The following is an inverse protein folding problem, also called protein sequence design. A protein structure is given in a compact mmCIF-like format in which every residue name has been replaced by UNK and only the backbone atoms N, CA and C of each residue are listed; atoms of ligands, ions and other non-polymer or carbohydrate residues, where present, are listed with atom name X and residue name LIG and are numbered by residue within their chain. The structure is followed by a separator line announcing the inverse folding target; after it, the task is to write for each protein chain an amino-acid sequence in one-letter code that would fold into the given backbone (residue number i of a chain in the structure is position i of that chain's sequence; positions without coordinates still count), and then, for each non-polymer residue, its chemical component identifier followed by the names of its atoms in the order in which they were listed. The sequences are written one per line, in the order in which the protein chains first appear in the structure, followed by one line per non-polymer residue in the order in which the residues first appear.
data_IF_434586318445
#
_entry.id   IF_434586318445
#
_cell.length_a   1.000
_cell.length_b   1.000
_cell.length_c   1.000
_cell.angle_alpha   90.00
_cell.angle_beta   90.00
_cell.angle_gamma   90.00
#
_symmetry.space_group_name_H-M   'P 1'
#
loop_
_entity.id
_entity.type
_entity.pdbx_description
1 polymer ?
#
# COMPACT_ATOMS: atom_id res chain seq x y z
N UNK A 1 -33.11 -28.62 -28.61
CA UNK A 1 -32.83 -26.53 -28.71
C UNK A 1 -32.33 -26.09 -27.51
N UNK A 2 -34.00 -25.81 -26.48
CA UNK A 2 -33.42 -24.60 -25.24
C UNK A 2 -33.41 -25.01 -24.04
N UNK A 3 -33.19 -26.52 -23.69
CA UNK A 3 -32.76 -27.07 -22.52
C UNK A 3 -30.98 -26.70 -22.34
N UNK A 4 -29.95 -26.73 -23.67
CA UNK A 4 -29.27 -26.58 -23.65
C UNK A 4 -28.83 -24.87 -23.43
N UNK A 5 -29.47 -23.94 -24.32
CA UNK A 5 -29.59 -22.50 -23.39
C UNK A 5 -29.62 -22.67 -22.37
N UNK A 6 -30.74 -22.96 -21.44
CA UNK A 6 -30.92 -22.53 -20.17
C UNK A 6 -29.81 -22.63 -19.53
N UNK A 7 -28.79 -24.20 -19.82
CA UNK A 7 -27.72 -24.83 -19.26
C UNK A 7 -26.40 -23.59 -19.30
N UNK A 8 -26.56 -22.94 -20.34
CA UNK A 8 -25.01 -22.04 -20.58
C UNK A 8 -25.52 -21.01 -19.93
N UNK A 9 -26.56 -20.18 -19.81
CA UNK A 9 -27.68 -19.23 -19.22
C UNK A 9 -27.08 -19.36 -17.56
N UNK A 10 -27.38 -20.37 -17.03
CA UNK A 10 -26.88 -20.95 -15.97
C UNK A 10 -25.20 -21.64 -15.24
N UNK A 11 -24.67 -21.91 -16.57
CA UNK A 11 -22.98 -21.50 -16.80
C UNK A 11 -22.41 -20.45 -16.72
N UNK A 12 -22.96 -19.63 -17.24
CA UNK A 12 -22.43 -18.12 -17.41
C UNK A 12 -23.21 -17.34 -15.77
N UNK A 13 -24.30 -17.93 -15.23
CA UNK A 13 -24.89 -17.38 -14.05
C UNK A 13 -24.00 -17.85 -13.12
N UNK A 14 -23.16 -19.01 -13.50
CA UNK A 14 -22.19 -19.52 -12.59
C UNK A 14 -20.88 -19.09 -12.17
N UNK A 15 -20.54 -18.28 -13.57
CA UNK A 15 -19.31 -17.85 -13.36
C UNK A 15 -18.95 -16.61 -12.49
N UNK A 16 -20.52 -16.17 -11.39
CA UNK A 16 -20.46 -15.15 -10.22
C UNK A 16 -20.19 -16.16 -8.65
N UNK A 17 -19.82 -16.82 -8.95
CA UNK A 17 -19.45 -17.46 -7.56
C UNK A 17 -18.01 -17.64 -7.44
N UNK A 18 -16.98 -17.11 -8.39
CA UNK A 18 -15.53 -17.13 -7.68
C UNK A 18 -15.60 -15.86 -6.39
N UNK A 19 -15.49 -16.12 -5.12
CA UNK A 19 -14.75 -15.57 -4.12
C UNK A 19 -13.68 -14.31 -3.97
N UNK A 20 -12.47 -15.08 -4.63
CA UNK A 20 -11.34 -14.63 -5.14
C UNK A 20 -11.07 -14.52 -6.77
N UNK A 21 -11.39 -12.85 -6.98
CA UNK A 21 -10.62 -13.28 -8.54
C UNK A 21 -9.16 -13.02 -8.59
N UNK A 22 -8.55 -13.76 -9.06
CA UNK A 22 -6.98 -13.31 -9.82
C UNK A 22 -7.11 -12.76 -10.84
N UNK A 23 -6.58 -11.27 -10.57
CA UNK A 23 -6.46 -10.62 -11.93
C UNK A 23 -5.45 -11.04 -12.60
N UNK A 24 -4.55 -12.09 -12.90
CA UNK A 24 -4.01 -12.42 -13.53
C UNK A 24 -4.09 -12.32 -15.07
N UNK A 25 -5.75 -11.68 -15.06
CA UNK A 25 -6.23 -11.67 -16.71
C UNK A 25 -6.07 -10.40 -17.07
N UNK A 26 -5.94 -9.55 -16.46
CA UNK A 26 -5.62 -7.77 -16.54
C UNK A 26 -4.05 -7.51 -16.52
N UNK A 27 -3.16 -8.75 -16.42
CA UNK A 27 -1.84 -8.56 -16.87
C UNK A 27 -1.30 -9.48 -18.11
N UNK A 28 -2.35 -10.63 -18.45
CA UNK A 28 -2.00 -11.18 -19.56
C UNK A 28 -2.84 -11.18 -20.47
N UNK A 29 -3.68 -9.98 -20.69
CA UNK A 29 -4.51 -9.32 -21.43
C UNK A 29 -3.27 -8.64 -22.45
N UNK A 30 -2.87 -8.86 -23.52
CA UNK A 30 -2.69 -8.33 -24.65
C UNK A 30 -3.13 -9.80 -25.54
N UNK A 31 -4.63 -8.89 -25.91
CA UNK A 31 -5.48 -10.37 -26.76
C UNK A 31 -4.83 -10.38 -28.18
N UNK A 32 -4.67 -12.03 -28.89
CA UNK A 32 -4.63 -11.97 -29.76
C UNK A 32 -5.91 -11.93 -30.85
N UNK A 33 -5.75 -10.57 -31.44
CA UNK A 33 -6.80 -10.01 -32.28
C UNK A 33 -7.56 -10.57 -32.71
N UNK A 34 -9.12 -10.63 -32.24
CA UNK A 34 -9.91 -10.96 -32.37
C UNK A 34 -11.54 -10.95 -31.13
N UNK A 35 -12.21 -10.47 -31.17
CA UNK A 35 -13.46 -10.27 -30.54
C UNK A 35 -14.26 -10.27 -29.37
N UNK A 36 -13.56 -8.79 -29.16
CA UNK A 36 -14.39 -8.37 -28.37
C UNK A 36 -14.60 -6.76 -29.31
N UNK A 37 -16.33 -6.54 -29.34
CA UNK A 37 -17.17 -5.79 -29.96
C UNK A 37 -16.57 -4.43 -28.73
N UNK A 38 -15.80 -3.47 -29.84
CA UNK A 38 -15.65 -2.10 -29.84
C UNK A 38 -16.32 -1.28 -29.42
N UNK A 39 -16.47 -0.88 -28.16
CA UNK A 39 -17.66 0.22 -28.20
C UNK A 39 -16.84 1.77 -29.15
N UNK A 40 -17.93 2.31 -29.97
CA UNK A 40 -17.47 3.42 -30.67
C UNK A 40 -17.32 4.75 -30.00
N UNK A 41 -15.90 5.25 -29.43
CA UNK A 41 -15.65 6.56 -29.15
C UNK A 41 -16.21 7.78 -30.06
N UNK A 42 -17.03 9.00 -29.33
CA UNK A 42 -17.11 9.68 -29.94
C UNK A 42 -15.76 10.46 -30.92
N UNK A 43 -15.33 10.64 -30.66
CA UNK A 43 -13.53 10.87 -32.00
C UNK A 43 -13.78 10.12 -32.79
N UNK A 44 -13.81 8.47 -32.69
CA UNK A 44 -14.13 7.50 -33.92
C UNK A 44 -15.43 8.24 -34.46
N UNK A 45 -16.43 8.19 -33.99
CA UNK A 45 -17.72 8.72 -35.07
C UNK A 45 -17.67 10.26 -35.93
N UNK A 46 -16.70 10.85 -34.83
CA UNK A 46 -16.09 12.63 -35.75
C UNK A 46 -15.07 12.39 -36.73
N UNK A 47 -14.44 10.99 -37.14
CA UNK A 47 -13.65 10.59 -37.52
C UNK A 47 -13.90 10.24 -39.12
N UNK A 48 -14.86 8.90 -38.44
CA UNK A 48 -15.96 8.25 -39.61
C UNK A 48 -16.54 9.10 -40.60
N UNK A 49 -17.23 10.61 -39.82
CA UNK A 49 -17.87 11.64 -40.92
C UNK A 49 -17.25 12.30 -41.57
N UNK A 50 -15.68 12.58 -41.32
CA UNK A 50 -14.76 12.90 -42.22
C UNK A 50 -14.06 12.13 -42.67
N UNK A 51 -14.51 11.02 -42.99
CA UNK A 51 -13.61 10.07 -44.14
C UNK A 51 -12.32 9.27 -43.52
N UNK A 52 -12.19 9.88 -42.69
CA UNK A 52 -11.01 8.95 -41.96
C UNK A 52 -10.95 7.69 -41.87
N UNK A 53 -10.60 6.63 -42.65
CA UNK A 53 -10.32 5.19 -42.18
C UNK A 53 -9.37 4.48 -41.34
N UNK A 54 -7.99 5.51 -40.92
CA UNK A 54 -7.07 4.98 -40.29
C UNK A 54 -7.49 4.08 -38.91
N UNK A 55 -7.50 3.20 -39.43
CA UNK A 55 -7.30 2.07 -37.94
C UNK A 55 -6.77 2.62 -36.38
N UNK A 56 -7.59 3.12 -35.84
CA UNK A 56 -7.39 3.21 -33.83
C UNK A 56 -5.77 2.41 -33.91
N UNK A 57 -4.91 3.45 -33.38
CA UNK A 57 -3.81 2.75 -32.53
C UNK A 57 -4.21 1.78 -31.47
N UNK A 58 -3.89 0.61 -31.81
CA UNK A 58 -4.35 -0.55 -31.02
C UNK A 58 -4.80 -0.08 -29.54
N UNK A 59 -6.11 -0.22 -28.76
CA UNK A 59 -6.06 0.83 -27.96
C UNK A 59 -5.20 -1.07 -26.58
N UNK A 60 -4.00 -0.89 -26.46
CA UNK A 60 -3.04 -1.74 -25.91
C UNK A 60 -3.28 -1.24 -24.48
N UNK A 61 -3.75 -2.04 -23.90
CA UNK A 61 -3.82 -1.86 -22.31
C UNK A 61 -2.23 -2.14 -22.00
N UNK A 62 -1.63 -0.96 -21.14
CA UNK A 62 -0.57 -1.06 -20.42
C UNK A 62 -0.92 -1.26 -18.98
N UNK A 63 -0.26 -2.89 -18.31
CA UNK A 63 -0.35 -3.26 -17.02
C UNK A 63 0.89 -2.03 -16.63
N UNK A 64 0.94 -2.25 -15.26
CA UNK A 64 2.10 -1.57 -14.16
C UNK A 64 2.99 -2.74 -14.45
N UNK A 65 4.13 -2.79 -14.35
CA UNK A 65 5.68 -3.89 -14.19
C UNK A 65 4.88 -3.95 -12.46
N UNK A 66 5.42 -5.65 -12.29
CA UNK A 66 5.36 -5.72 -11.27
C UNK A 66 6.24 -4.93 -9.80
N UNK A 67 5.76 -5.20 -8.95
CA UNK A 67 5.95 -3.86 -8.09
C UNK A 67 6.12 -4.33 -6.73
N UNK A 68 6.54 -3.41 -5.70
CA UNK A 68 5.98 -3.41 -4.12
C UNK A 68 5.91 -1.85 -3.43
N UNK A 69 5.43 -1.99 -2.26
CA UNK A 69 5.26 -0.15 -2.06
C UNK A 69 4.65 0.55 -2.69
N UNK A 70 3.89 0.44 -3.75
CA UNK A 70 3.25 1.59 -4.17
C UNK A 70 1.75 2.03 -3.35
N UNK A 71 1.01 2.80 -4.10
CA UNK A 71 -0.17 3.16 -3.43
C UNK A 71 -1.49 2.34 -4.16
N UNK A 72 -2.79 2.28 -3.43
CA UNK A 72 -3.54 2.10 -4.44
C UNK A 72 -4.92 2.55 -3.92
N UNK A 73 -5.24 3.24 -4.83
CA UNK A 73 -6.79 4.75 -3.91
C UNK A 73 -7.65 4.26 -5.10
N UNK A 74 -9.14 3.95 -4.07
CA UNK A 74 -10.13 3.59 -4.78
C UNK A 74 -10.96 5.12 -5.07
N UNK A 75 -10.91 5.46 -5.82
CA UNK A 75 -11.64 6.68 -6.41
C UNK A 75 -13.16 6.91 -6.78
N UNK A 76 -13.20 5.95 -7.48
CA UNK A 76 -14.93 5.43 -7.56
C UNK A 76 -15.60 4.45 -7.74
N UNK A 77 -16.51 3.37 -7.57
CA UNK A 77 -16.65 2.64 -7.48
C UNK A 77 -16.28 1.63 -8.72
N UNK A 78 -15.69 2.28 -9.75
CA UNK A 78 -15.22 1.36 -10.45
C UNK A 78 -13.89 1.04 -11.28
N UNK A 79 -13.10 2.25 -10.00
CA UNK A 79 -11.61 2.58 -10.84
C UNK A 79 -10.55 2.59 -9.91
N UNK A 80 -9.79 2.78 -9.58
CA UNK A 80 -8.57 2.46 -8.78
C UNK A 80 -7.55 2.84 -8.97
N UNK A 81 -6.99 3.87 -8.79
CA UNK A 81 -5.60 4.84 -8.74
C UNK A 81 -4.73 3.95 -8.25
N UNK A 82 -3.22 3.65 -9.10
CA UNK A 82 -1.94 3.05 -8.55
C UNK A 82 -1.01 3.69 -9.02
N UNK A 83 -0.25 4.34 -7.59
CA UNK A 83 1.16 5.36 -8.11
C UNK A 83 1.91 4.96 -7.04
N UNK A 84 3.54 4.93 -7.85
CA UNK A 84 4.80 4.35 -7.47
C UNK A 84 4.93 2.74 -7.22
N UNK A 85 5.46 2.86 -5.76
CA UNK A 85 5.96 1.24 -5.57
C UNK A 85 7.68 1.00 -6.69
N UNK A 86 8.48 0.26 -6.17
CA UNK A 86 9.70 -0.40 -6.18
C UNK A 86 9.62 -1.47 -7.15
N UNK A 87 10.14 -1.12 -8.56
CA UNK A 87 10.13 -2.63 -9.37
C UNK A 87 11.50 -3.25 -9.97
N UNK A 88 11.81 -4.19 -10.51
CA UNK A 88 12.76 -4.46 -11.03
C UNK A 88 13.64 -3.39 -12.24
N UNK A 89 14.76 -3.06 -12.28
CA UNK A 89 15.42 -2.18 -12.85
C UNK A 89 15.94 -2.51 -14.02
N UNK A 90 15.30 -2.45 -15.50
CA UNK A 90 16.32 -2.86 -16.17
C UNK A 90 17.36 -2.13 -16.95
N UNK A 91 17.71 -1.11 -16.07
CA UNK A 91 19.37 -0.21 -16.50
C UNK A 91 20.29 -0.38 -15.06
N UNK A 92 21.13 -0.32 -15.29
CA UNK A 92 22.24 -0.31 -14.14
C UNK A 92 22.44 1.23 -13.28
N UNK A 93 21.66 2.09 -14.06
CA UNK A 93 21.21 3.27 -13.20
C UNK A 93 20.03 3.09 -12.17
N UNK A 94 19.93 3.47 -11.06
CA UNK A 94 18.78 2.90 -10.11
C UNK A 94 17.44 4.09 -10.30
N UNK A 95 17.64 4.87 -11.46
CA UNK A 95 16.22 6.05 -11.71
C UNK A 95 15.63 5.15 -12.33
N UNK A 96 15.37 3.94 -12.96
CA UNK A 96 14.53 3.03 -13.21
C UNK A 96 13.87 1.92 -12.46
N UNK A 97 14.03 2.16 -11.46
CA UNK A 97 13.43 1.15 -10.18
C UNK A 97 12.12 1.40 -9.39
N UNK A 98 12.31 2.91 -9.55
CA UNK A 98 10.82 3.62 -8.40
C UNK A 98 9.81 4.06 -9.48
N UNK A 99 8.64 3.81 -9.99
CA UNK A 99 7.69 4.50 -10.79
C UNK A 99 7.46 5.80 -10.38
N UNK A 100 7.43 6.60 -11.20
CA UNK A 100 6.13 7.98 -11.23
C UNK A 100 5.40 7.43 -12.07
N UNK A 101 4.99 6.66 -12.92
CA UNK A 101 3.89 6.60 -13.73
C UNK A 101 2.71 6.49 -12.45
N UNK A 102 1.56 7.14 -13.41
CA UNK A 102 0.29 7.06 -12.66
C UNK A 102 -0.41 5.82 -13.73
N UNK A 103 -1.01 4.92 -12.81
CA UNK A 103 -1.98 3.68 -13.48
C UNK A 103 -3.44 4.03 -13.14
N UNK A 104 -4.37 3.37 -13.73
CA UNK A 104 -6.12 3.28 -13.65
C UNK A 104 -6.30 2.17 -13.55
N UNK A 105 -6.70 1.00 -13.08
CA UNK A 105 -7.61 -0.35 -12.92
C UNK A 105 -8.83 0.07 -13.08
N UNK A 106 -9.45 0.20 -14.34
CA UNK A 106 -10.72 -0.40 -14.24
C UNK A 106 -11.16 -1.68 -13.66
N UNK A 107 -12.15 -1.64 -12.95
CA UNK A 107 -12.88 -2.86 -12.14
C UNK A 107 -13.84 -3.69 -12.86
N UNK A 108 -14.75 -3.27 -14.24
CA UNK A 108 -15.65 -3.48 -15.24
C UNK A 108 -15.75 -3.05 -16.31
N UNK A 109 -15.52 -3.55 -17.43
CA UNK A 109 -14.56 -4.34 -17.40
C UNK A 109 -12.86 -4.42 -16.76
N UNK A 110 -12.28 -5.70 -16.97
CA UNK A 110 -11.37 -5.46 -15.60
C UNK A 110 -10.26 -4.95 -16.77
N UNK A 111 -9.68 -3.80 -16.62
CA UNK A 111 -8.02 -3.47 -17.32
C UNK A 111 -7.39 -2.41 -17.06
N UNK A 112 -5.97 -2.63 -16.99
CA UNK A 112 -5.54 -1.19 -17.19
C UNK A 112 -4.78 -0.32 -17.87
N UNK A 113 -5.07 1.06 -17.71
CA UNK A 113 -4.63 1.90 -18.06
C UNK A 113 -3.42 3.43 -17.61
N UNK A 114 -3.18 3.68 -18.69
CA UNK A 114 -1.71 4.60 -17.95
C UNK A 114 -2.54 5.92 -17.74
N UNK A 115 -2.18 6.69 -17.34
CA UNK A 115 -3.54 7.97 -17.04
C UNK A 115 -2.35 8.90 -17.26
N UNK A 116 -2.49 9.74 -18.59
CA UNK A 116 -1.62 10.80 -18.77
C UNK A 116 -1.95 11.94 -18.30
N UNK A 117 -1.12 12.72 -17.03
CA UNK A 117 -0.90 14.01 -16.21
C UNK A 117 -0.30 14.61 -16.52
N UNK A 118 -0.66 16.41 -16.48
CA UNK A 118 0.48 17.09 -16.42
C UNK A 118 0.43 18.16 -14.95
N UNK A 119 1.15 19.10 -15.00
CA UNK A 119 1.86 19.35 -13.79
C UNK A 119 3.10 18.89 -12.99
N UNK A 120 3.16 19.53 -11.71
CA UNK A 120 4.52 18.98 -10.90
C UNK A 120 4.35 17.54 -10.59
N UNK A 121 4.72 16.76 -11.04
CA UNK A 121 4.35 15.01 -11.27
C UNK A 121 5.51 14.45 -9.70
N UNK A 122 5.05 14.40 -8.50
CA UNK A 122 6.13 13.54 -7.88
C UNK A 122 7.46 12.85 -8.51
N UNK A 123 8.40 12.76 -7.99
CA UNK A 123 9.01 11.70 -8.44
C UNK A 123 9.27 9.96 -8.26
N UNK A 124 9.71 9.32 -8.94
CA UNK A 124 9.43 7.92 -8.48
C UNK A 124 9.73 7.49 -7.01
N UNK A 125 8.81 6.96 -6.45
CA UNK A 125 8.66 6.69 -4.64
C UNK A 125 7.99 5.37 -4.28
N UNK A 126 8.55 4.49 -3.38
CA UNK A 126 7.58 3.85 -2.66
C UNK A 126 7.24 4.05 -1.04
N UNK A 127 6.85 3.24 -0.80
CA UNK A 127 6.42 3.56 0.75
C UNK A 127 5.86 4.87 1.41
N UNK A 128 5.49 5.21 0.18
CA UNK A 128 4.79 6.71 0.53
C UNK A 128 3.60 6.24 1.36
N UNK A 129 2.56 7.38 1.78
CA UNK A 129 1.42 6.92 1.82
C UNK A 129 0.20 7.86 0.82
N UNK A 130 -0.70 7.66 0.67
CA UNK A 130 -1.91 8.16 -0.67
C UNK A 130 -3.20 8.50 0.43
N UNK A 131 -3.53 9.23 0.48
CA UNK A 131 -5.04 9.75 0.93
C UNK A 131 -6.15 10.73 -0.46
N UNK A 132 -7.43 9.97 -0.12
CA UNK A 132 -8.63 10.72 -1.14
C UNK A 132 -9.05 11.58 -0.17
N UNK A 133 -8.77 12.93 -0.47
CA UNK A 133 -9.80 14.18 0.07
C UNK A 133 -10.48 14.65 -0.64
N UNK A 134 -12.01 14.96 -0.08
CA UNK A 134 -12.84 15.28 -0.72
C UNK A 134 -13.62 14.88 -1.76
N UNK A 135 -13.14 13.56 -2.19
CA UNK A 135 -13.42 12.99 -3.60
C UNK A 135 -13.20 13.27 -5.04
N UNK A 136 -12.17 14.24 -4.89
CA UNK A 136 -11.50 14.92 -5.83
C UNK A 136 -10.08 15.53 -5.81
N UNK A 137 -9.38 15.29 -5.01
CA UNK A 137 -7.60 15.39 -4.47
C UNK A 137 -7.27 14.00 -4.23
N UNK A 138 -6.16 13.86 -5.12
CA UNK A 138 -5.33 12.67 -4.24
C UNK A 138 -4.20 13.38 -3.79
N UNK A 139 -3.86 12.86 -2.44
CA UNK A 139 -2.44 13.57 -1.53
C UNK A 139 -2.01 12.52 -1.63
N UNK A 140 -0.54 12.79 -1.98
CA UNK A 140 0.70 11.65 -1.73
C UNK A 140 1.49 12.49 -0.79
N UNK A 141 2.40 11.69 0.23
CA UNK A 141 3.16 12.29 1.15
C UNK A 141 4.15 11.14 1.56
N UNK A 142 5.81 11.77 1.40
CA UNK A 142 6.63 11.19 1.79
C UNK A 142 6.98 9.75 1.35
N UNK A 143 7.38 8.78 1.83
CA UNK A 143 7.73 7.80 0.60
C UNK A 143 9.72 7.89 0.47
N UNK A 144 10.14 6.94 -0.01
CA UNK A 144 11.54 6.77 -0.30
C UNK A 144 11.52 6.54 -1.68
N UNK A 145 12.66 7.61 -2.35
CA UNK A 145 13.10 7.16 -3.84
C UNK A 145 14.53 7.16 -3.85
N UNK A 146 14.82 7.59 -5.19
CA UNK A 146 16.41 7.63 -5.73
C UNK A 146 17.17 8.52 -4.40
N UNK A 147 16.64 9.86 -3.95
CA UNK A 147 17.38 10.65 -3.43
C UNK A 147 16.99 10.64 -1.88
N UNK A 148 16.45 9.13 -1.45
CA UNK A 148 16.01 8.99 -0.15
C UNK A 148 14.72 8.94 0.49
N UNK A 149 14.72 9.22 1.54
CA UNK A 149 13.27 9.68 2.01
C UNK A 149 12.78 11.33 1.39
N UNK A 150 11.73 11.19 1.00
CA UNK A 150 11.17 12.71 1.30
C UNK A 150 10.08 13.10 2.40
N UNK A 151 9.60 14.37 2.23
CA UNK A 151 8.47 14.79 3.26
C UNK A 151 7.95 15.53 2.42
N UNK A 152 8.18 15.78 1.22
CA UNK A 152 7.25 16.63 -0.17
C UNK A 152 6.49 16.14 0.39
N UNK A 153 4.62 16.87 -0.26
CA UNK A 153 3.55 16.58 -0.02
C UNK A 153 2.79 16.96 -1.68
N UNK A 154 2.53 15.91 -1.89
CA UNK A 154 1.64 16.60 -3.81
C UNK A 154 0.47 16.38 -3.89
N UNK A 155 -0.53 16.99 -4.62
CA UNK A 155 -1.93 16.90 -5.26
C UNK A 155 -1.94 16.37 -6.34
N UNK A 156 -3.00 15.57 -6.55
CA UNK A 156 -3.40 15.25 -7.82
C UNK A 156 -4.54 15.46 -8.03
N UNK A 157 -5.28 17.22 -8.89
CA UNK A 157 -6.70 17.08 -8.58
C UNK A 157 -7.52 16.27 -10.00
N UNK A 158 -8.03 15.17 -9.82
CA UNK A 158 -8.71 14.07 -10.19
C UNK A 158 -9.67 14.77 -11.71
N UNK A 159 -10.23 15.92 -11.13
CA UNK A 159 -10.96 16.29 -12.51
C UNK A 159 -10.37 17.24 -13.36
N UNK A 160 -8.94 17.76 -13.30
CA UNK A 160 -8.07 18.23 -13.91
C UNK A 160 -6.89 17.56 -14.91
N UNK A 161 -6.57 16.58 -13.86
CA UNK A 161 -5.45 15.31 -14.03
C UNK A 161 -4.19 16.26 -13.88
N UNK A 162 -3.74 16.78 -12.82
CA UNK A 162 -2.98 17.80 -12.78
C UNK A 162 -2.73 17.85 -11.40
N UNK A 163 -1.10 17.36 -11.59
CA UNK A 163 -0.45 17.35 -10.13
C UNK A 163 -0.10 18.57 -9.70
N UNK A 164 -0.21 19.20 -8.78
CA UNK A 164 0.52 20.44 -7.84
C UNK A 164 1.00 20.12 -6.87
N UNK A 165 2.16 21.04 -6.80
CA UNK A 165 3.51 20.50 -5.06
C UNK A 165 2.46 21.60 -4.29
N UNK A 166 2.19 20.70 -3.21
CA UNK A 166 1.84 21.45 -2.09
C UNK A 166 3.27 22.11 -1.41
N UNK A 167 3.14 23.29 -1.13
CA UNK A 167 3.74 24.35 -0.32
C UNK A 167 3.12 23.29 1.01
N UNK A 168 4.44 23.20 2.13
CA UNK A 168 4.41 22.24 3.45
C UNK A 168 4.00 23.52 4.42
N UNK A 169 3.56 24.16 5.28
CA UNK A 169 3.91 24.92 6.39
C UNK A 169 3.47 24.39 7.49
N UNK A 170 3.94 25.24 8.63
CA UNK A 170 3.67 24.84 9.96
C UNK A 170 3.56 26.17 10.47
N UNK A 171 3.35 25.93 11.61
CA UNK A 171 3.14 27.82 12.79
C UNK A 171 4.78 27.39 13.47
N UNK A 172 4.96 26.18 14.06
CA UNK A 172 6.03 25.99 15.06
C UNK A 172 6.92 25.58 14.21
N UNK A 173 8.74 25.42 14.41
CA UNK A 173 9.26 24.40 14.23
C UNK A 173 9.23 22.98 15.03
N UNK A 174 9.50 22.25 13.82
CA UNK A 174 8.66 20.81 13.94
C UNK A 174 7.24 20.47 13.85
N UNK A 175 6.60 21.51 13.06
CA UNK A 175 5.39 21.05 12.66
C UNK A 175 5.09 20.52 11.26
N UNK A 176 6.72 20.41 10.24
CA UNK A 176 6.16 19.71 9.27
C UNK A 176 6.81 18.82 9.90
N UNK A 177 6.18 16.98 9.17
CA UNK A 177 6.96 16.14 9.43
C UNK A 177 8.23 15.99 8.92
N UNK A 178 9.28 15.20 9.79
CA UNK A 178 10.57 14.67 9.11
C UNK A 178 10.06 13.95 7.89
N UNK A 179 11.48 13.97 6.37
CA UNK A 179 11.18 13.07 6.05
C UNK A 179 11.18 11.55 6.32
N UNK A 180 10.50 10.92 5.56
CA UNK A 180 9.93 9.66 5.97
C UNK A 180 9.49 8.41 5.20
N UNK A 181 9.50 7.44 5.73
CA UNK A 181 8.86 6.10 4.40
C UNK A 181 7.27 5.26 5.43
N UNK A 182 6.85 4.24 4.96
CA UNK A 182 6.16 3.17 5.64
C UNK A 182 5.20 3.56 6.76
N UNK A 183 5.13 5.33 6.73
CA UNK A 183 4.26 5.85 7.59
C UNK A 183 2.85 5.43 7.49
N UNK A 184 1.46 5.98 7.75
CA UNK A 184 0.08 6.11 7.02
C UNK A 184 -0.82 7.17 7.13
N UNK A 185 -1.46 7.25 6.49
CA UNK A 185 -2.35 8.45 6.53
C UNK A 185 -3.96 8.15 6.45
N UNK A 186 -4.49 8.79 7.47
CA UNK A 186 -6.27 8.38 7.81
C UNK A 186 -6.96 9.04 8.21
N UNK A 187 -8.17 9.05 7.57
CA UNK A 187 -9.70 10.23 7.61
C UNK A 187 -9.84 10.69 8.78
N UNK A 188 -9.72 12.19 9.21
CA UNK A 188 -10.32 12.40 10.39
C UNK A 188 -11.76 12.60 9.84
N UNK A 189 -12.92 13.33 10.81
CA UNK A 189 -13.93 13.76 11.07
C UNK A 189 -14.45 14.55 10.26
N UNK A 190 -12.90 15.68 10.29
CA UNK A 190 -13.29 17.20 9.74
C UNK A 190 -12.89 16.85 8.09
N UNK A 191 -13.51 16.97 7.17
CA UNK A 191 -13.55 17.07 5.71
C UNK A 191 -12.46 17.67 5.04
N UNK A 192 -11.60 17.48 4.07
CA UNK A 192 -10.32 18.42 3.61
C UNK A 192 -9.22 17.87 4.70
N UNK A 193 -9.26 16.81 5.76
CA UNK A 193 -7.97 17.00 7.00
C UNK A 193 -7.40 15.72 7.14
N UNK A 194 -6.28 14.98 7.16
CA UNK A 194 -5.96 13.31 7.39
C UNK A 194 -5.07 13.48 8.58
N UNK A 195 -4.62 12.66 8.98
CA UNK A 195 -3.94 12.01 10.80
C UNK A 195 -2.53 11.47 9.72
N UNK A 196 -1.55 11.97 10.21
CA UNK A 196 0.05 10.70 10.26
C UNK A 196 0.53 10.23 10.97
N UNK A 197 0.45 8.82 11.28
CA UNK A 197 1.37 8.43 12.12
C UNK A 197 2.44 7.23 11.98
N UNK A 198 3.62 7.93 12.61
CA UNK A 198 5.05 6.92 12.59
C UNK A 198 5.59 7.59 11.36
N UNK A 199 6.07 6.04 11.10
CA UNK A 199 7.44 5.51 9.91
C UNK A 199 8.85 5.67 10.09
N UNK A 200 9.68 5.59 9.19
CA UNK A 200 10.58 5.71 9.32
C UNK A 200 11.54 6.72 8.46
N UNK A 201 12.48 6.82 9.17
CA UNK A 201 13.35 8.05 8.50
C UNK A 201 14.97 7.99 9.16
N UNK A 202 15.27 8.34 10.30
CA UNK A 202 16.56 8.85 11.02
C UNK A 202 16.48 7.89 12.07
N UNK A 203 15.79 7.52 12.01
CA UNK A 203 15.04 6.54 12.79
C UNK A 203 13.38 5.98 12.95
N UNK A 204 12.89 5.21 13.46
CA UNK A 204 11.04 4.99 13.60
C UNK A 204 10.78 6.43 14.23
N UNK A 205 9.72 6.63 14.56
CA UNK A 205 8.86 7.35 14.57
C UNK A 205 7.24 6.99 15.49
N UNK A 206 6.84 7.71 16.21
CA UNK A 206 5.58 7.42 17.07
C UNK A 206 5.00 8.86 16.75
N UNK A 207 5.36 10.07 16.03
CA UNK A 207 4.38 10.91 16.14
C UNK A 207 4.03 11.60 15.41
N UNK A 208 2.64 12.21 15.88
CA UNK A 208 1.40 12.71 14.93
C UNK A 208 0.82 13.64 14.61
N UNK A 209 0.73 13.70 13.27
CA UNK A 209 0.17 15.42 12.78
C UNK A 209 -0.99 15.36 12.42
N UNK A 210 -1.49 16.49 11.92
CA UNK A 210 -2.66 16.70 11.65
C UNK A 210 -2.41 17.30 10.13
N UNK A 211 -2.98 17.09 9.17
CA UNK A 211 -2.63 17.83 7.75
C UNK A 211 -3.84 18.29 7.20
N UNK A 212 -3.46 19.71 6.91
CA UNK A 212 -4.88 20.38 6.02
C UNK A 212 -4.85 20.48 4.77
N UNK A 213 -5.14 19.67 4.19
CA UNK A 213 -5.20 19.85 2.39
C UNK A 213 -5.50 21.04 1.69
N UNK A 214 -6.19 21.30 2.34
CA UNK A 214 -7.02 23.08 1.56
C UNK A 214 -5.80 24.12 1.89
N UNK A 215 -4.99 24.11 2.88
CA UNK A 215 -4.65 24.92 2.94
C UNK A 215 -2.56 24.89 3.53
N UNK A 216 -2.70 23.46 2.76
CA UNK A 216 -1.11 22.71 3.34
C UNK A 216 -0.51 22.84 4.31
N UNK A 217 -1.04 22.91 5.49
CA UNK A 217 -0.42 23.50 7.07
C UNK A 217 -0.80 22.18 7.94
N UNK A 218 0.67 21.65 8.06
CA UNK A 218 0.78 20.76 9.29
C UNK A 218 0.57 21.34 10.46
N UNK A 219 -0.06 20.68 11.63
CA UNK A 219 -0.16 20.50 12.80
C UNK A 219 0.64 19.37 13.45
N UNK A 220 1.96 19.67 14.30
CA UNK A 220 1.99 18.19 15.49
C UNK A 220 1.10 18.16 16.43
N UNK A 221 0.63 17.04 16.64
CA UNK A 221 0.12 17.18 17.76
C UNK A 221 0.87 16.04 18.86
N UNK A 222 0.02 16.64 20.38
CA UNK A 222 0.49 15.96 21.14
C UNK A 222 -0.56 15.14 22.30
N UNK A 223 -0.85 13.94 21.82
CA UNK A 223 -1.81 13.10 22.51
C UNK A 223 -1.13 12.62 23.78
N UNK A 224 -2.11 12.76 24.48
CA UNK A 224 -1.88 11.81 26.13
C UNK A 224 -2.05 10.05 25.90
N UNK A 225 -1.80 9.48 27.04
CA UNK A 225 -2.40 8.33 27.27
C UNK A 225 -1.56 7.30 26.61
N UNK A 226 -1.72 6.34 26.30
CA UNK A 226 -0.65 5.12 26.25
C UNK A 226 -0.49 5.11 24.92
N UNK A 227 0.41 5.72 24.28
CA UNK A 227 1.19 5.90 22.64
C UNK A 227 1.25 4.92 22.78
N UNK A 228 1.52 4.49 21.06
CA UNK A 228 2.54 3.56 20.74
C UNK A 228 3.92 3.71 20.16
N UNK A 229 4.71 2.51 20.28
CA UNK A 229 5.82 2.83 20.15
C UNK A 229 6.58 2.82 18.93
N UNK A 230 7.46 3.60 18.60
CA UNK A 230 8.01 4.10 17.26
C UNK A 230 8.16 2.89 16.17
N UNK A 231 7.39 3.34 15.28
CA UNK A 231 6.95 2.20 14.45
C UNK A 231 7.04 2.67 12.79
N UNK A 232 7.04 1.69 11.92
CA UNK A 232 6.70 1.94 9.86
C UNK A 232 5.96 0.42 9.55
N UNK A 233 5.50 0.78 8.68
CA UNK A 233 5.22 -0.99 8.25
C UNK A 233 4.12 -1.08 8.54
N UNK A 234 3.36 -0.45 9.82
CA UNK A 234 2.28 -0.74 10.52
C UNK A 234 1.14 -0.19 9.62
N UNK A 235 -0.46 -0.70 9.95
CA UNK A 235 -1.27 -0.56 9.03
C UNK A 235 -2.21 0.57 10.28
N UNK A 236 -3.27 1.50 9.57
CA UNK A 236 -3.72 2.68 10.84
C UNK A 236 -5.46 2.46 9.27
N UNK A 237 -6.26 2.42 10.67
CA UNK A 237 -7.73 2.74 10.22
C UNK A 237 -8.35 3.39 10.83
N UNK A 238 -9.09 4.23 10.24
CA UNK A 238 -10.02 5.68 10.61
C UNK A 238 -11.23 4.68 10.89
N UNK A 239 -12.03 4.24 12.19
CA UNK A 239 -13.33 3.67 12.25
C UNK A 239 -14.06 4.83 13.47
N UNK A 240 -15.55 3.97 13.54
CA UNK A 240 -16.30 5.28 14.28
C UNK A 240 -16.79 6.58 14.09
N UNK A 241 -17.12 6.58 12.91
CA UNK A 241 -17.44 7.60 11.92
C UNK A 241 -16.04 8.53 11.77
N UNK A 242 -14.95 7.97 11.67
CA UNK A 242 -13.45 8.25 11.52
C UNK A 242 -12.88 9.13 12.78
N UNK A 243 -13.46 9.20 14.28
CA UNK A 243 -13.66 9.58 15.17
C UNK A 243 -12.67 8.94 15.93
N UNK A 244 -12.43 7.71 15.59
CA UNK A 244 -10.93 6.88 16.20
C UNK A 244 -10.06 6.15 15.55
N UNK A 245 -8.96 6.20 15.37
CA UNK A 245 -7.82 5.98 14.47
C UNK A 245 -7.51 4.70 15.31
N UNK A 246 -7.48 3.27 14.78
CA UNK A 246 -6.69 2.35 15.18
C UNK A 246 -5.78 1.80 14.54
N UNK A 247 -4.16 1.58 15.07
CA UNK A 247 -3.06 1.42 14.69
C UNK A 247 -2.43 0.10 14.82
N UNK A 248 -2.25 -0.95 13.65
CA UNK A 248 -1.79 -1.72 14.40
C UNK A 248 -0.44 -2.69 13.63
N UNK A 249 -0.09 -3.24 14.36
CA UNK A 249 1.65 -3.72 13.79
C UNK A 249 2.34 -2.97 13.52
N UNK A 250 3.19 -3.31 12.37
CA UNK A 250 4.16 -2.90 12.43
C UNK A 250 5.55 -3.43 12.69
N UNK A 251 6.90 -2.66 12.47
CA UNK A 251 7.91 -3.07 13.03
C UNK A 251 8.80 -1.67 13.22
N UNK A 252 10.17 -1.96 15.28
CA UNK A 252 10.50 -0.66 15.77
C UNK A 252 11.86 -0.71 15.65
N UNK A 253 12.66 -1.42 14.46
CA UNK A 253 14.01 -1.78 14.58
C UNK A 253 14.40 -2.97 15.54
N UNK A 254 13.84 -3.40 16.48
CA UNK A 254 14.05 -4.48 17.41
C UNK A 254 13.23 -5.59 17.34
N UNK A 255 12.00 -5.34 16.92
CA UNK A 255 10.96 -6.23 17.15
C UNK A 255 9.55 -6.00 16.03
N UNK A 256 9.39 -6.68 15.38
CA UNK A 256 8.32 -7.01 14.85
C UNK A 256 6.82 -7.06 15.67
N UNK A 257 5.62 -6.37 15.18
CA UNK A 257 4.81 -6.14 16.54
C UNK A 257 3.01 -6.89 16.12
N UNK A 258 2.49 -7.02 16.98
CA UNK A 258 1.37 -7.03 16.96
C UNK A 258 0.30 -6.22 17.98
N UNK A 259 0.65 -5.24 18.93
CA UNK A 259 -0.06 -4.58 19.50
C UNK A 259 -0.96 -3.93 18.59
N UNK A 260 -1.98 -2.94 18.87
CA UNK A 260 -3.08 -2.71 18.16
C UNK A 260 -3.03 -0.96 19.66
N UNK A 261 -3.18 -0.46 19.06
CA UNK A 261 -3.41 1.44 20.01
C UNK A 261 -4.79 1.52 19.12
N UNK A 262 -5.58 2.52 20.17
CA UNK A 262 -6.65 3.49 19.66
C UNK A 262 -6.12 4.92 19.57
N UNK A 263 -6.10 5.62 18.88
CA UNK A 263 -6.68 7.09 18.96
C UNK A 263 -7.67 7.90 19.05
N UNK A 264 -8.48 8.03 20.22
CA UNK A 264 -9.83 9.18 20.23
C UNK A 264 -9.34 10.17 19.47
N UNK A 265 -9.52 10.78 18.61
CA UNK A 265 -9.46 12.45 18.13
C UNK A 265 -10.10 13.63 18.47
N UNK A 266 -11.45 13.57 19.55
CA UNK A 266 -11.94 14.31 20.37
C UNK A 266 -11.27 14.97 21.30
N UNK A 267 -10.79 13.29 22.24
CA UNK A 267 -10.10 14.24 23.58
C UNK A 267 -8.21 13.68 23.04
N UNK A 268 -7.86 13.52 22.04
CA UNK A 268 -6.58 13.39 21.81
C UNK A 268 -5.96 12.36 22.24
N UNK A 269 -6.57 11.22 22.83
CA UNK A 269 -5.95 10.01 23.46
C UNK A 269 -5.62 8.62 23.35
N UNK A 270 -4.51 8.38 23.43
CA UNK A 270 -4.18 7.07 22.85
C UNK A 270 -4.54 6.07 23.85
N UNK A 271 -5.09 4.86 23.70
CA UNK A 271 -5.11 3.89 24.48
C UNK A 271 -4.42 2.26 23.91
N UNK A 272 -4.00 1.62 24.36
CA UNK A 272 -3.88 0.46 24.54
C UNK A 272 -5.04 -0.76 24.17
N UNK A 273 -5.19 -1.06 22.94
CA UNK A 273 -6.38 -1.91 23.07
C UNK A 273 -6.24 -3.49 23.27
N UNK A 274 -6.51 -3.71 24.38
CA UNK A 274 -6.71 -5.25 25.14
C UNK A 274 -7.47 -6.29 23.85
N UNK A 275 -6.99 -6.95 23.36
CA UNK A 275 -7.78 -7.65 22.49
C UNK A 275 -8.11 -8.97 22.84
N UNK A 276 -9.02 -9.73 22.43
CA UNK A 276 -9.75 -10.74 22.56
C UNK A 276 -9.86 -11.27 20.71
N UNK A 277 -10.45 -12.65 21.14
CA UNK A 277 -10.29 -13.71 19.93
C UNK A 277 -9.03 -14.48 19.94
N UNK A 278 -8.98 -14.36 18.47
CA UNK A 278 -7.74 -14.67 18.16
C UNK A 278 -6.39 -13.61 18.12
N UNK A 279 -5.28 -13.81 18.59
CA UNK A 279 -4.47 -13.50 18.65
C UNK A 279 -3.60 -13.02 17.42
N UNK A 280 -3.11 -12.10 16.26
CA UNK A 280 -2.40 -11.97 15.15
C UNK A 280 -1.04 -12.04 15.32
N UNK A 281 -0.25 -13.01 14.20
CA UNK A 281 0.87 -13.14 14.68
C UNK A 281 1.18 -11.28 14.33
N UNK A 282 3.03 -11.01 15.10
CA UNK A 282 3.55 -10.04 14.93
C UNK A 282 4.15 -10.07 13.54
N UNK A 283 3.44 -8.89 12.91
CA UNK A 283 3.15 -8.43 11.26
C UNK A 283 3.90 -7.35 10.84
N UNK A 284 4.50 -7.08 9.97
CA UNK A 284 4.71 -5.56 9.32
C UNK A 284 4.31 -5.51 7.70
N UNK A 285 3.98 -4.34 7.05
CA UNK A 285 3.99 -4.23 5.71
C UNK A 285 2.44 -5.14 5.42
N UNK A 286 1.79 -5.59 5.76
CA UNK A 286 0.69 -6.10 5.41
C UNK A 286 -0.15 -4.48 5.21
N UNK A 287 -1.28 -5.06 4.86
CA UNK A 287 -2.42 -4.10 4.58
C UNK A 287 -3.83 -4.24 5.30
N UNK A 288 -4.12 -2.79 5.61
CA UNK A 288 -5.53 -3.02 6.34
C UNK A 288 -6.62 -2.06 5.22
N UNK A 289 -8.25 -2.22 5.48
CA UNK A 289 -9.00 -1.17 5.08
C UNK A 289 -10.23 -1.37 6.03
N UNK A 290 -10.30 -0.11 6.70
CA UNK A 290 -11.91 0.17 7.08
C UNK A 290 -13.12 -0.84 5.97
N UNK A 291 -14.17 -1.66 7.03
CA UNK A 291 -14.93 -1.89 6.39
C UNK A 291 -16.40 -1.64 7.31
N UNK A 292 -16.92 -0.69 6.87
CA UNK A 292 -18.05 -0.41 7.62
C UNK A 292 -17.67 0.69 8.40
N UNK A 293 -18.57 0.99 9.35
CA UNK A 293 -17.98 2.12 10.74
C UNK A 293 -17.27 1.53 11.91
N UNK A 294 -17.01 -0.15 11.95
CA UNK A 294 -16.52 -0.85 13.07
C UNK A 294 -15.29 -2.04 12.74
N UNK A 295 -15.01 -2.87 11.80
CA UNK A 295 -14.52 -3.40 11.52
C UNK A 295 -13.21 -2.80 10.81
N UNK A 296 -11.98 -3.80 10.88
CA UNK A 296 -10.76 -3.35 10.63
C UNK A 296 -10.63 -4.44 9.48
N UNK A 297 -10.37 -4.78 8.23
CA UNK A 297 -9.91 -6.33 7.66
C UNK A 297 -8.43 -6.52 7.00
N UNK A 298 -7.54 -7.38 7.68
CA UNK A 298 -6.29 -7.23 7.53
C UNK A 298 -5.93 -8.39 6.32
N UNK A 299 -4.56 -7.97 5.54
CA UNK A 299 -4.06 -8.96 4.80
C UNK A 299 -2.56 -9.07 4.78
N UNK A 300 -2.28 -10.65 5.05
CA UNK A 300 -1.12 -11.06 5.20
C UNK A 300 0.49 -9.82 5.96
N UNK A 301 1.39 -9.76 5.32
CA UNK A 301 2.19 -8.95 6.19
C UNK A 301 3.67 -10.33 5.95
N UNK A 302 4.73 -9.62 6.37
CA UNK A 302 5.94 -10.43 7.09
C UNK A 302 5.85 -10.38 8.94
N UNK A 303 6.40 -11.50 9.33
CA UNK A 303 6.67 -11.49 10.50
C UNK A 303 8.03 -12.47 10.78
N UNK A 304 7.83 -13.76 11.30
CA UNK A 304 8.43 -15.31 11.80
C UNK A 304 8.55 -15.40 10.05
N UNK A 305 7.48 -15.62 9.23
CA UNK A 305 7.43 -15.68 8.13
C UNK A 305 6.04 -14.94 7.20
N UNK A 306 6.13 -14.72 6.00
CA UNK A 306 5.26 -14.38 5.24
C UNK A 306 3.95 -15.02 5.51
N UNK A 307 2.95 -13.92 5.68
CA UNK A 307 1.47 -14.25 5.78
C UNK A 307 0.92 -14.12 4.57
N UNK A 308 -0.04 -14.79 4.47
CA UNK A 308 -1.73 -14.94 3.33
C UNK A 308 -2.95 -15.20 4.59
N UNK A 309 -3.15 -14.66 5.73
CA UNK A 309 -4.22 -15.03 6.70
C UNK A 309 -5.17 -13.65 6.86
N UNK A 310 -6.23 -13.96 6.58
CA UNK A 310 -6.91 -12.64 6.21
C UNK A 310 -7.75 -12.69 7.72
N UNK A 311 -7.28 -11.58 8.26
CA UNK A 311 -8.27 -11.32 9.97
C UNK A 311 -8.91 -9.99 9.70
N UNK A 312 -9.88 -9.99 10.68
CA UNK A 312 -10.89 -8.93 10.76
C UNK A 312 -11.07 -8.69 12.34
N UNK A 313 -10.35 -7.33 12.84
CA UNK A 313 -11.20 -6.38 14.16
C UNK A 313 -12.15 -6.02 14.11
N UNK A 314 -13.09 -6.23 15.06
CA UNK A 314 -14.39 -5.60 15.47
C UNK A 314 -13.99 -4.77 16.59
N UNK A 315 -14.14 -2.98 16.62
CA UNK A 315 -13.66 -2.22 17.23
C UNK A 315 -14.59 -1.84 18.50
N UNK A 316 -15.77 -2.74 18.47
CA UNK A 316 -17.16 -2.61 19.41
C UNK A 316 -16.63 -3.76 20.79
N UNK A 317 -16.43 -4.66 19.88
CA UNK A 317 -15.69 -6.25 20.91
C UNK A 317 -14.40 -6.18 21.20
N UNK A 318 -13.87 -5.23 20.49
CA UNK A 318 -12.08 -5.43 21.08
C UNK A 318 -11.60 -6.48 20.43
N UNK A 319 -12.12 -8.22 19.35
CA UNK A 319 -12.10 -9.57 19.16
C UNK A 319 -12.01 -9.23 17.81
N UNK A 320 -10.68 -9.70 17.33
CA UNK A 320 -10.09 -10.40 16.00
C UNK A 320 -10.75 -11.85 16.11
N UNK A 321 -11.03 -11.75 14.77
CA UNK A 321 -11.75 -13.24 14.22
C UNK A 321 -10.68 -13.50 12.78
N UNK A 322 -10.87 -14.52 12.47
CA UNK A 322 -9.99 -15.36 10.98
C UNK A 322 -11.30 -14.86 10.25
N UNK A 323 -11.18 -14.52 9.15
CA UNK A 323 -12.03 -14.82 7.96
C UNK A 323 -12.21 -15.65 6.76
N UNK A 324 -13.06 -16.55 6.48
CA UNK A 324 -13.26 -17.74 5.98
C UNK A 324 -13.78 -17.69 5.15
N UNK A 325 -13.85 -18.46 3.69
CA UNK A 325 -15.20 -18.17 2.56
C UNK A 325 -14.84 -17.44 1.47
N UNK A 326 -13.59 -17.43 1.04
CA UNK A 326 -12.89 -16.25 -0.30
C UNK A 326 -12.27 -17.47 -0.94
N UNK A 327 -12.19 -18.70 -0.84
CA UNK A 327 -11.74 -19.45 -2.00
C UNK A 327 -9.83 -19.38 -1.43
N UNK A 328 -9.61 -19.82 -2.53
CA UNK A 328 -7.86 -19.88 -2.88
C UNK A 328 -7.23 -18.40 -2.10
N UNK A 329 -6.96 -18.32 -0.83
CA UNK A 329 -6.23 -17.32 -0.39
C UNK A 329 -5.02 -16.79 -0.86
N UNK A 330 -4.42 -15.55 -1.71
CA UNK A 330 -3.23 -15.26 -2.69
C UNK A 330 -1.84 -15.64 -1.55
N UNK A 331 -1.18 -15.93 -2.39
CA UNK A 331 0.40 -16.22 -2.00
C UNK A 331 0.77 -15.46 -0.22
N UNK A 332 1.11 -15.78 0.37
CA UNK A 332 1.57 -14.93 1.41
C UNK A 332 2.58 -13.99 0.90
N UNK A 333 2.46 -12.44 1.28
CA UNK A 333 2.94 -11.50 1.16
C UNK A 333 2.85 -10.09 1.68
N UNK A 334 3.93 -8.98 1.64
CA UNK A 334 4.33 -7.98 1.85
C UNK A 334 4.28 -6.74 0.64
N UNK A 335 4.08 -5.60 1.76
CA UNK A 335 4.03 -4.43 0.44
C UNK A 335 3.44 -4.39 -0.90
N UNK A 336 2.47 -5.12 -0.39
CA UNK A 336 1.21 -5.22 -1.33
C UNK A 336 0.06 -3.79 -1.37
N UNK A 337 -0.66 -3.47 -1.82
CA UNK A 337 -1.64 -2.56 -1.60
C UNK A 337 -3.29 -2.83 -1.56
N UNK A 338 -4.28 -2.20 -0.71
CA UNK A 338 -5.03 -3.06 -0.71
C UNK A 338 -6.22 -1.84 -0.29
N UNK A 339 -7.59 -1.83 -0.87
CA UNK A 339 -8.81 -0.66 -1.21
C UNK A 339 -9.57 -1.62 -1.21
N UNK A 340 -10.61 -1.12 -0.06
CA UNK A 340 -12.39 -1.21 -0.24
C UNK A 340 -12.86 -0.31 -1.54
N UNK A 341 -13.66 -1.26 -2.44
CA UNK A 341 -14.64 -0.62 -3.17
C UNK A 341 -16.38 -0.35 -2.47
N UNK A 342 -16.48 0.34 -2.18
CA UNK A 342 -17.38 0.29 -1.03
C UNK A 342 -19.07 -0.05 -1.86
N UNK A 343 -19.43 0.82 -3.29
CA UNK A 343 -20.47 0.59 -3.57
C UNK A 343 -20.87 -1.59 -4.06
N UNK A 344 -19.76 -1.98 -4.42
CA UNK A 344 -19.78 -3.38 -4.70
C UNK A 344 -19.60 -4.36 -3.23
N UNK A 345 -19.18 -3.79 -2.19
CA UNK A 345 -18.43 -4.23 -0.93
C UNK A 345 -17.16 -5.37 -1.20
N UNK A 346 -16.25 -5.08 -2.26
CA UNK A 346 -15.39 -5.68 -3.09
C UNK A 346 -13.72 -4.98 -1.94
N UNK A 347 -12.96 -5.83 -1.59
CA UNK A 347 -11.53 -5.70 -1.03
C UNK A 347 -10.95 -5.83 -2.69
N UNK A 348 -10.09 -5.00 -3.31
CA UNK A 348 -8.94 -4.93 -4.16
C UNK A 348 -7.69 -5.06 -3.71
N UNK A 349 -6.79 -6.05 -3.81
CA UNK A 349 -5.35 -6.18 -3.30
C UNK A 349 -4.59 -6.26 -4.75
N UNK A 350 -3.19 -5.85 -4.85
CA UNK A 350 -2.25 -5.94 -5.98
C UNK A 350 -0.84 -6.01 -5.57
N UNK A 351 -0.69 -6.68 -6.71
CA UNK A 351 1.14 -6.54 -6.16
C UNK A 351 2.02 -7.04 -4.47
N UNK A 352 2.86 -6.87 -4.72
CA UNK A 352 3.67 -7.13 -3.37
C UNK A 352 4.82 -7.96 -3.36
N UNK A 353 5.68 -8.44 -2.54
CA UNK A 353 6.58 -9.66 -2.79
C UNK A 353 6.29 -10.59 -1.90
N UNK A 354 6.14 -11.94 -2.43
CA UNK A 354 6.42 -13.15 -1.46
C UNK A 354 8.02 -14.05 -2.03
N UNK A 355 7.54 -15.44 -0.83
CA UNK A 355 8.67 -15.77 -0.85
C UNK A 355 9.23 -16.38 -2.56
N UNK A 356 10.56 -15.64 -2.62
CA UNK A 356 11.33 -16.31 -4.47
C UNK A 356 10.54 -15.13 -5.13
N UNK A 357 9.83 -14.39 -4.96
CA UNK A 357 9.10 -13.29 -6.32
C UNK A 357 8.93 -12.21 -5.27
N UNK A 358 10.35 -11.22 -5.73
CA UNK A 358 10.68 -10.10 -4.75
C UNK A 358 9.52 -8.71 -5.63
N UNK A 359 8.82 -8.96 -6.31
CA UNK A 359 7.76 -8.10 -7.71
C UNK A 359 6.64 -8.86 -7.78
N UNK A 360 5.46 -8.63 -7.64
CA UNK A 360 4.29 -9.43 -7.98
C UNK A 360 3.46 -8.79 -8.76
N UNK A 361 3.13 -9.08 -10.05
CA UNK A 361 2.34 -8.21 -10.99
C UNK A 361 1.04 -9.25 -11.09
N UNK A 362 0.25 -9.65 -10.05
CA UNK A 362 -1.02 -10.27 -10.00
C UNK A 362 -1.66 -9.09 -9.16
N UNK A 363 -3.32 -9.47 -8.83
CA UNK A 363 -3.72 -8.86 -7.68
C UNK A 363 -5.58 -9.66 -7.54
N UNK A 364 -5.79 -9.22 -6.70
CA UNK A 364 -6.73 -10.07 -6.07
C UNK A 364 -8.38 -9.53 -5.36
N UNK A 365 -9.62 -9.79 -6.22
CA UNK A 365 -10.69 -9.20 -5.34
C UNK A 365 -11.19 -10.31 -5.00
N UNK A 366 -11.71 -9.82 -3.27
CA UNK A 366 -12.45 -10.62 -1.95
C UNK A 366 -13.70 -9.86 -1.98
N UNK A 367 -14.42 -11.19 -2.13
CA UNK A 367 -16.03 -10.62 -2.54
C UNK A 367 -16.15 -10.50 -0.92
N UNK A 368 -16.43 -9.19 0.05
CA UNK A 368 -16.86 -8.93 1.26
C UNK A 368 -18.61 -9.59 1.48
N UNK A 369 -19.40 -10.10 0.53
CA UNK A 369 -20.93 -10.26 1.23
C UNK A 369 -20.74 -12.05 1.34
N UNK A 370 -19.42 -12.53 0.91
CA UNK A 370 -19.38 -13.62 1.23
C UNK A 370 -18.65 -14.26 2.26
N UNK A 371 -17.88 -13.60 2.93
CA UNK A 371 -17.22 -13.38 4.30
C UNK A 371 -18.13 -14.02 5.33
N UNK A 372 -17.62 -15.72 5.70
CA UNK A 372 -17.86 -15.79 7.28
C UNK A 372 -16.62 -15.86 8.16
N UNK A 373 -17.27 -15.67 9.21
CA UNK A 373 -16.67 -15.58 10.60
C UNK A 373 -16.23 -16.81 11.01
N UNK A 374 -15.03 -17.37 11.71
CA UNK A 374 -15.23 -18.89 12.16
C UNK A 374 -13.47 -18.82 12.87
N UNK A 375 -13.04 -20.50 13.24
CA UNK A 375 -12.03 -20.65 13.93
C UNK A 375 -11.03 -20.77 13.12
N UNK A 376 -9.65 -20.98 13.51
CA UNK A 376 -8.54 -20.63 12.39
C UNK A 376 -8.42 -21.80 11.80
N UNK A 377 -8.17 -22.14 10.47
CA UNK A 377 -7.90 -23.14 9.83
C UNK A 377 -7.10 -23.54 10.58
N UNK A 378 -7.99 -25.47 10.15
CA UNK A 378 -6.59 -26.90 10.87
C UNK A 378 -4.88 -26.89 10.45
N UNK A 379 -4.96 -26.17 9.26
CA UNK A 379 -3.64 -26.42 8.82
C UNK A 379 -2.46 -25.45 9.70
N UNK A 380 -3.25 -24.61 10.19
CA UNK A 380 -2.03 -23.44 10.88
C UNK A 380 -1.79 -23.69 12.93
N UNK A 381 -2.74 -24.86 12.81
CA UNK A 381 -2.59 -25.71 14.21
C UNK A 381 -1.14 -26.49 14.06
N UNK A 382 -1.00 -26.85 12.90
CA UNK A 382 0.40 -27.62 12.85
C UNK A 382 1.97 -27.04 12.85
N UNK A 383 1.75 -25.79 12.56
CA UNK A 383 3.19 -24.55 12.08
C UNK A 383 3.81 -24.72 13.92
N UNK A 384 3.24 -25.07 14.78
CA UNK A 384 3.68 -25.19 16.03
C UNK A 384 5.07 -25.90 16.04
N UNK A 385 5.34 -26.58 15.24
CA UNK A 385 7.06 -27.23 15.68
C UNK A 385 7.92 -26.36 14.86
N UNK A 386 8.58 -25.53 15.87
CA UNK A 386 9.80 -24.93 15.62
C UNK A 386 11.38 -25.72 15.24
N UNK A 387 11.62 -25.43 14.50
CA UNK A 387 13.01 -25.57 13.70
C UNK A 387 13.88 -24.89 14.72
N UNK A 388 14.40 -25.47 15.09
CA UNK A 388 15.79 -23.76 16.23
C UNK A 388 16.46 -23.01 14.78
N UNK A 389 16.05 -22.79 13.08
CA UNK A 389 16.69 -22.29 12.39
C UNK A 389 16.30 -21.20 12.17
N UNK A 390 14.58 -21.36 12.22
CA UNK A 390 13.68 -20.09 11.31
C UNK A 390 13.70 -18.78 11.77
N UNK A 391 14.34 -18.54 13.08
CA UNK A 391 14.57 -17.24 13.79
C UNK A 391 14.96 -15.89 13.05
N UNK A 392 15.97 -16.70 12.52
CA UNK A 392 17.28 -16.13 11.92
C UNK A 392 17.24 -15.75 10.26
N UNK A 393 16.11 -16.31 10.08
CA UNK A 393 15.81 -16.01 8.21
C UNK A 393 14.48 -14.98 7.98
N UNK A 394 14.22 -14.76 8.90
CA UNK A 394 13.13 -13.71 8.67
C UNK A 394 13.63 -12.04 9.37
N UNK A 395 14.40 -11.97 10.33
CA UNK A 395 15.56 -11.00 10.81
C UNK A 395 16.41 -10.68 9.42
N UNK A 396 16.88 -11.60 8.56
CA UNK A 396 17.78 -11.40 7.53
C UNK A 396 16.77 -10.98 6.54
N UNK A 397 15.70 -11.59 6.43
CA UNK A 397 14.72 -11.11 5.07
C UNK A 397 14.79 -9.58 5.35
N UNK A 398 13.97 -9.30 6.86
CA UNK A 398 13.49 -7.88 6.97
C UNK A 398 14.92 -7.00 7.11
N UNK A 399 16.24 -7.51 7.30
CA UNK A 399 17.82 -6.85 6.82
C UNK A 399 17.85 -6.76 5.41
N UNK A 400 17.68 -7.86 4.73
CA UNK A 400 18.03 -7.44 3.42
C UNK A 400 17.01 -6.78 2.66
N UNK A 401 15.61 -6.45 3.01
CA UNK A 401 14.20 -5.76 2.67
C UNK A 401 14.89 -4.51 2.85
N UNK A 402 15.27 -4.12 4.15
CA UNK A 402 15.45 -2.78 4.53
C UNK A 402 17.20 -2.12 3.59
N UNK A 403 18.26 -3.30 3.46
CA UNK A 403 19.40 -2.77 2.96
C UNK A 403 18.90 -3.08 1.46
N UNK A 404 17.86 -3.26 0.77
CA UNK A 404 17.75 -3.59 -0.59
C UNK A 404 16.80 -1.92 -1.44
N UNK A 405 16.11 -1.71 0.14
CA UNK A 405 15.87 -0.33 -0.06
C UNK A 405 16.89 0.62 0.27
N UNK A 406 17.96 0.30 1.58
CA UNK A 406 19.39 1.89 1.87
C UNK A 406 20.39 1.51 0.90
N UNK A 407 20.89 0.24 0.21
CA UNK A 407 22.02 0.17 -0.65
C UNK A 407 21.75 1.23 -1.87
N UNK A 408 20.78 1.83 -1.91
CA UNK A 408 21.47 3.20 -2.57
C UNK A 408 22.48 4.14 -1.28
N UNK A 409 23.34 3.82 -1.42
CA UNK A 409 24.32 4.58 -1.11
C UNK A 409 25.64 4.09 -1.78
N UNK A 410 26.01 4.57 -3.07
CA UNK A 410 27.47 4.93 -3.19
C UNK A 410 28.10 5.29 -2.00
N UNK A 411 29.38 4.97 -2.02
CA UNK A 411 30.35 4.63 -1.37
C UNK A 411 30.66 5.62 -0.56
N UNK A 412 30.78 5.90 0.97
CA UNK A 412 31.81 6.55 1.65
C UNK A 412 31.33 5.81 3.15
N UNK A 413 32.54 6.14 4.44
CA UNK A 413 32.58 5.13 5.35
C UNK A 413 31.80 5.38 6.59
N UNK A 414 31.65 4.15 7.50
CA UNK A 414 31.00 3.74 8.56
C UNK A 414 31.72 4.62 9.51
N UNK A 415 31.06 6.14 10.55
CA UNK A 415 31.09 6.00 11.54
C UNK A 415 31.25 5.13 12.35
N UNK A 416 32.33 4.65 12.97
CA UNK A 416 32.26 4.09 14.16
C UNK A 416 33.24 4.67 15.48
N UNK A 417 32.52 5.27 16.22
CA UNK A 417 33.34 5.60 17.56
C UNK A 417 34.18 5.01 18.14
N UNK A 418 35.25 4.69 17.58
CA UNK A 418 36.15 4.15 18.51
C UNK A 418 36.89 5.00 19.78
N UNK A 419 36.34 4.22 20.79
CA UNK A 419 37.51 4.77 21.80
C UNK A 419 38.92 4.09 21.95
N UNK A 420 39.70 4.91 21.75
CA UNK A 420 41.04 4.90 22.63
C UNK A 420 42.14 5.82 22.45
N UNK A 421 43.13 5.95 23.30
CA UNK A 421 43.86 7.45 23.69
C UNK A 421 45.50 6.42 22.52
N UNK A 422 46.43 7.75 22.31
CA UNK A 422 47.69 7.81 22.17
C UNK A 422 48.28 7.48 20.79
N UNK A 423 48.04 8.74 20.12
CA UNK A 423 49.89 9.12 19.65
C UNK A 423 50.53 8.25 18.71
N UNK A 424 51.47 8.65 18.02
CA UNK A 424 51.45 9.74 16.49
C UNK A 424 52.28 9.12 15.49
N UNK A 425 51.88 9.69 14.38
CA UNK A 425 53.03 10.24 13.19
C UNK A 425 53.01 8.85 11.98
N UNK A 426 52.50 9.26 10.68
CA UNK A 426 53.40 9.52 9.54
C UNK A 426 53.05 9.22 8.32
N UNK A 427 52.67 9.85 7.22
CA UNK A 427 52.35 9.75 5.49
C UNK A 427 53.27 8.51 4.79
N UNK A 428 52.11 8.45 3.94
CA UNK A 428 52.83 8.14 2.36
C UNK A 428 51.60 7.99 0.81
N UNK A 429 51.53 8.58 0.15
CA UNK A 429 51.17 8.35 -1.25
C UNK A 429 50.34 7.27 -1.73
N UNK A 430 49.23 7.39 -2.37
CA UNK A 430 48.54 6.76 -3.52
C UNK A 430 49.22 5.86 -4.75
N UNK A 431 48.46 5.04 -5.25
CA UNK A 431 48.35 4.96 -6.47
C UNK A 431 47.22 4.93 -7.18
N UNK A 432 47.12 5.44 -8.51
CA UNK A 432 46.32 5.25 -9.75
C UNK A 432 45.64 4.10 -10.15
N UNK A 433 44.62 4.37 -10.41
CA UNK A 433 43.72 3.60 -11.41
C UNK A 433 44.37 2.44 -11.89
N UNK A 434 43.57 1.42 -11.73
CA UNK A 434 42.51 0.84 -13.81
C UNK A 434 41.11 0.43 -13.29
#
# INVERSE_FOLDING_TARGET
GEAKKLDDTKKLALRVAGQIFNIKEAWSRVPPQSTVPRVKTEARKKREEAGDDTPDPEETWVAPAPRRGQSLTCITSNVCLLFGGVQASQSASSTGKFSSALFRLVLSPMHWEVVDTTGSRPPGRAFHASHLVDDTKLIIFGGIGVQGNSNAAYELDLIAKQWNVIFSTGANPGDIPTPRHGHTLCDTPHDGTCILFGGAGAGFYNDLYLFDARTGRWTKLLPRGNKPAPRAFHTACSLVHNTKVFIFGGQNGSSTLNDLHELDLESLTWTFVRTRGIQPAPRWGHTSVAVGMDLMLSFGGAGESFMNDLIMFNSFKHTWSYVHGLGDPPAPRWGHSMVLQREQARVVAVCGCCKGVPFMGDGHIFNMNAIQRGPPPPEQLQAGGSDPGEGNSAQAAQNAALRDLLTIRDDRPVWQPSRTADAPVRRFSAPRTR
#
